data_IF_148891861879
#
_entry.id   IF_148891861879
#
_cell.length_a   1.000
_cell.length_b   1.000
_cell.length_c   1.000
_cell.angle_alpha   90.00
_cell.angle_beta   90.00
_cell.angle_gamma   90.00
#
_symmetry.space_group_name_H-M   'P 1'
#
loop_
_entity.id
_entity.type
_entity.pdbx_description
1 polymer ?
#
# COMPACT_ATOMS: atom_id res chain seq x y z
N UNK A 1 7.12 -10.08 -11.27
CA UNK A 1 5.93 -8.77 -11.57
C UNK A 1 4.69 -9.68 -10.94
N UNK A 2 4.03 -8.81 -9.56
CA UNK A 2 2.91 -9.00 -8.98
C UNK A 2 1.54 -8.06 -9.74
N UNK A 3 0.54 -8.76 -10.07
CA UNK A 3 -0.95 -8.11 -10.39
C UNK A 3 -1.74 -7.31 -9.68
N UNK A 4 -1.67 -6.64 -9.21
CA UNK A 4 -2.12 -5.81 -7.96
C UNK A 4 -3.74 -5.15 -8.91
N UNK A 5 -4.79 -4.53 -7.72
CA UNK A 5 -5.70 -3.19 -8.74
C UNK A 5 -5.79 -2.27 -7.53
N UNK A 6 -5.43 -1.17 -7.64
CA UNK A 6 -5.82 0.16 -7.16
C UNK A 6 -6.68 1.03 -7.62
N UNK A 7 -7.67 1.30 -6.60
CA UNK A 7 -8.86 2.04 -7.12
C UNK A 7 -9.45 1.69 -8.04
N UNK A 8 -9.51 0.61 -8.27
CA UNK A 8 -10.20 0.04 -9.70
C UNK A 8 -9.33 0.40 -11.37
N UNK A 9 -8.05 0.16 -10.44
CA UNK A 9 -6.79 0.56 -11.81
C UNK A 9 -5.98 -0.73 -11.46
N UNK A 10 -5.38 -1.35 -12.47
CA UNK A 10 -4.45 -2.39 -12.64
C UNK A 10 -2.76 -2.14 -12.33
N UNK A 11 -2.53 -2.50 -11.58
CA UNK A 11 -0.93 -1.62 -10.70
C UNK A 11 0.15 -3.00 -11.02
N UNK A 12 1.53 -2.96 -11.35
CA UNK A 12 2.17 -3.61 -11.56
C UNK A 12 3.35 -3.41 -10.07
N UNK A 13 3.23 -4.67 -9.60
CA UNK A 13 3.98 -4.07 -8.18
C UNK A 13 5.21 -5.36 -8.13
N UNK A 14 6.50 -5.09 -7.57
CA UNK A 14 7.73 -6.34 -7.50
C UNK A 14 7.62 -6.95 -6.39
N UNK A 15 7.63 -8.02 -6.23
CA UNK A 15 8.16 -8.73 -5.01
C UNK A 15 8.69 -8.11 -3.98
N UNK A 16 8.54 -8.20 -2.92
CA UNK A 16 9.32 -7.26 -1.81
C UNK A 16 8.45 -5.88 -1.84
N UNK A 17 7.87 -5.45 -2.66
CA UNK A 17 7.31 -3.99 -2.28
C UNK A 17 6.48 -4.17 -1.42
N UNK A 18 6.08 -2.95 -0.65
CA UNK A 18 5.21 -2.48 0.20
C UNK A 18 4.06 -1.84 -0.21
N UNK A 19 2.67 -1.92 -0.09
CA UNK A 19 1.70 -1.29 -0.83
C UNK A 19 2.13 0.09 -0.93
N UNK A 20 2.65 1.33 -0.23
CA UNK A 20 2.70 2.08 -0.44
C UNK A 20 3.98 1.86 -1.68
N UNK A 21 5.07 1.41 -1.93
CA UNK A 21 6.29 1.99 -2.78
C UNK A 21 5.11 1.27 -4.07
N UNK A 22 4.09 0.16 -4.16
CA UNK A 22 3.36 -0.14 -5.39
C UNK A 22 2.72 1.18 -5.40
N UNK A 23 1.85 1.98 -4.69
CA UNK A 23 1.01 2.71 -4.49
C UNK A 23 1.85 4.31 -5.41
N UNK A 24 2.93 4.47 -4.75
CA UNK A 24 3.61 5.64 -5.17
C UNK A 24 4.16 5.33 -6.51
N UNK A 25 4.59 4.54 -6.57
CA UNK A 25 4.98 3.99 -8.61
C UNK A 25 3.39 4.27 -9.46
N UNK A 26 2.61 3.75 -8.77
CA UNK A 26 1.31 4.17 -9.63
C UNK A 26 0.78 5.51 -9.70
N UNK A 27 1.44 6.48 -9.07
CA UNK A 27 1.25 7.87 -8.90
C UNK A 27 -0.40 7.82 -7.76
N UNK A 28 -0.18 6.60 -6.86
CA UNK A 28 -1.29 7.24 -6.07
C UNK A 28 -0.69 7.44 -4.78
N UNK A 29 -0.95 8.65 -4.43
CA UNK A 29 -0.28 9.49 -3.14
C UNK A 29 -0.85 9.03 -1.80
N UNK A 30 -0.31 8.52 -0.97
CA UNK A 30 -1.20 8.41 0.54
C UNK A 30 0.01 8.67 1.58
N UNK A 31 -0.65 9.51 2.26
CA UNK A 31 0.41 10.45 3.57
C UNK A 31 0.89 9.66 4.35
N UNK A 32 2.05 10.39 4.50
CA UNK A 32 3.16 9.52 5.43
C UNK A 32 4.11 10.38 6.61
N UNK A 33 4.10 10.11 7.43
CA UNK A 33 4.41 11.10 9.03
C UNK A 33 5.68 9.78 9.30
N UNK A 34 5.44 8.73 9.67
CA UNK A 34 6.65 8.25 10.65
C UNK A 34 7.53 7.15 8.82
N UNK A 35 7.28 7.12 7.87
CA UNK A 35 8.03 6.35 7.06
C UNK A 35 8.92 7.69 5.84
N UNK A 36 10.02 7.14 6.61
CA UNK A 36 11.23 7.76 6.23
C UNK A 36 11.87 7.47 4.98
N UNK A 37 12.53 7.24 3.34
CA UNK A 37 12.85 6.15 2.51
C UNK A 37 14.35 5.93 2.87
N UNK A 38 14.74 4.60 3.00
CA UNK A 38 15.84 3.77 3.21
C UNK A 38 15.56 3.31 4.67
N UNK A 39 15.22 3.47 5.53
CA UNK A 39 15.12 2.72 6.78
C UNK A 39 13.77 2.02 6.90
N UNK A 40 13.81 0.98 7.77
CA UNK A 40 12.88 -0.27 8.33
C UNK A 40 11.17 0.79 8.65
N UNK A 41 9.84 0.54 7.60
CA UNK A 41 8.94 1.26 8.30
C UNK A 41 8.64 0.85 9.44
N UNK A 42 7.82 1.54 10.46
CA UNK A 42 7.54 1.19 11.33
C UNK A 42 6.10 0.88 11.46
N UNK A 43 5.15 1.85 11.06
CA UNK A 43 3.80 1.71 11.27
C UNK A 43 3.30 2.44 12.33
N UNK A 44 3.54 3.38 12.89
CA UNK A 44 3.54 4.15 14.48
C UNK A 44 2.39 4.56 13.89
N UNK A 45 2.83 5.94 12.94
CA UNK A 45 1.91 6.89 13.07
C UNK A 45 0.56 6.80 12.54
N UNK A 46 0.24 5.18 11.71
CA UNK A 46 -1.01 4.85 11.17
C UNK A 46 -1.65 6.29 9.89
N UNK A 47 -1.07 7.24 9.36
CA UNK A 47 -1.73 7.88 8.68
C UNK A 47 -1.40 7.32 7.22
N UNK A 48 -0.77 6.19 6.65
CA UNK A 48 -0.52 5.41 5.81
C UNK A 48 -1.54 4.32 5.45
N UNK A 49 -2.69 4.46 6.26
CA UNK A 49 -3.90 3.11 6.49
C UNK A 49 -4.83 3.08 5.01
N UNK A 50 -4.73 2.17 4.66
CA UNK A 50 -5.77 1.76 3.46
C UNK A 50 -6.16 0.49 3.38
N UNK A 51 -7.35 0.41 2.84
CA UNK A 51 -8.28 -1.12 2.55
C UNK A 51 -7.41 -1.86 1.80
N UNK A 52 -8.14 -3.09 2.10
CA UNK A 52 -7.71 -4.44 1.51
C UNK A 52 -8.37 -5.00 1.29
N UNK A 53 -9.40 -5.26 0.11
CA UNK A 53 -10.52 -6.05 0.01
C UNK A 53 -10.84 -7.39 0.38
N UNK A 54 -9.45 -8.21 0.21
CA UNK A 54 -9.18 -9.49 1.10
C UNK A 54 -9.13 -9.46 2.51
N UNK A 55 -8.94 -8.67 3.43
CA UNK A 55 -8.70 -8.64 4.87
C UNK A 55 -9.67 -7.50 5.16
N UNK A 56 -10.41 -8.01 6.60
CA UNK A 56 -10.77 -7.25 7.84
C UNK A 56 -10.44 -6.16 7.94
N UNK A 57 -10.26 -5.05 7.67
CA UNK A 57 -9.90 -3.67 8.59
C UNK A 57 -9.20 -2.94 7.43
N UNK A 58 -8.47 -1.88 7.95
CA UNK A 58 -7.23 -1.04 7.34
C UNK A 58 -5.97 -1.82 7.97
N UNK A 59 -5.04 -1.72 6.52
CA UNK A 59 -3.48 -2.23 6.60
C UNK A 59 -2.62 -1.20 7.05
N UNK A 60 -1.44 -1.01 7.60
CA UNK A 60 -0.41 0.20 7.13
C UNK A 60 -0.24 0.02 6.15
N UNK A 61 -0.11 0.93 4.74
CA UNK A 61 0.21 0.61 3.64
C UNK A 61 1.88 0.50 3.58
N UNK A 62 2.60 1.42 4.37
CA UNK A 62 4.20 1.99 4.44
C UNK A 62 4.68 0.32 4.43
N UNK A 63 4.24 -0.51 5.84
CA UNK A 63 4.83 -1.65 6.29
C UNK A 63 4.29 -2.66 5.77
N UNK A 64 3.22 -3.03 4.99
CA UNK A 64 2.39 -3.66 5.03
C UNK A 64 3.09 -4.62 3.50
N UNK A 65 3.85 -5.82 3.11
CA UNK A 65 4.22 -6.16 1.79
C UNK A 65 2.82 -6.43 0.58
N UNK A 66 3.56 -6.26 -0.46
CA UNK A 66 2.10 -6.22 -1.61
C UNK A 66 2.18 -7.82 -1.69
N UNK A 67 0.82 -8.19 -2.12
CA UNK A 67 0.70 -10.11 -2.28
C UNK A 67 -0.11 -10.08 -3.92
N UNK A 68 0.09 -11.04 -4.63
CA UNK A 68 -0.22 -11.03 -5.78
C UNK A 68 -2.31 -11.05 -5.42
N UNK A 69 -2.88 -10.38 -6.90
CA UNK A 69 -4.09 -10.39 -6.82
C UNK A 69 -4.55 -9.46 -5.53
N UNK A 70 -4.26 -8.74 -4.88
CA UNK A 70 -4.41 -7.63 -3.56
C UNK A 70 -5.29 -6.84 -4.72
N UNK A 71 -6.45 -5.94 -3.76
CA UNK A 71 -7.62 -5.32 -4.22
C UNK A 71 -7.09 -4.28 -2.94
N UNK A 72 -6.80 -2.87 -3.49
CA UNK A 72 -6.32 -1.67 -2.53
C UNK A 72 -7.23 -0.76 -2.76
N UNK A 73 -7.72 0.08 -1.79
CA UNK A 73 -8.81 1.04 -1.47
C UNK A 73 -8.04 2.32 -0.85
N UNK A 74 -7.39 3.16 -1.36
CA UNK A 74 -6.71 4.12 -0.65
C UNK A 74 -8.09 5.29 -0.43
N UNK A 75 -8.52 5.77 -0.82
CA UNK A 75 -10.33 6.52 -0.74
C UNK A 75 -11.19 5.71 -0.54
N UNK A 76 -11.35 5.33 1.13
CA UNK A 76 -12.89 4.62 1.21
C UNK A 76 -13.64 5.55 1.92
N UNK A 77 -15.11 5.46 2.14
CA UNK A 77 -15.29 6.77 2.80
C UNK A 77 -15.08 6.78 4.45
#
# INVERSE_FOLDING_TARGET
>A
MLNIEVDNRPVQAEQGDTILTALKRAGVRVPTLCHIEGLTPTGACRICVVEDEGMPGLVPSCSYPVADGMKIRSRSP
#
